data_IF_531998135581
#
_entry.id   IF_531998135581
#
_cell.length_a   1.000
_cell.length_b   1.000
_cell.length_c   1.000
_cell.angle_alpha   90.00
_cell.angle_beta   90.00
_cell.angle_gamma   90.00
#
_symmetry.space_group_name_H-M   'P 1'
#
loop_
_entity.id
_entity.type
_entity.pdbx_description
1 polymer ?
#
# COMPACT_ATOMS: atom_id res chain seq x y z
N UNK A 1 -6.87 -13.97 17.19
CA UNK A 1 -7.97 -13.21 17.27
C UNK A 1 -8.68 -12.57 16.39
N UNK A 2 -9.70 -11.99 16.55
CA UNK A 2 -11.20 -11.28 15.38
C UNK A 2 -11.28 -9.88 15.49
N UNK A 3 -11.09 -9.32 15.14
CA UNK A 3 -11.70 -7.64 15.20
C UNK A 3 -12.74 -7.19 14.30
N UNK A 4 -14.09 -6.85 14.74
CA UNK A 4 -14.97 -6.38 14.53
C UNK A 4 -15.04 -4.84 14.19
N UNK A 5 -15.33 -4.46 12.80
CA UNK A 5 -15.08 -3.20 12.35
C UNK A 5 -16.36 -2.35 11.89
N UNK A 6 -17.05 -0.92 12.28
CA UNK A 6 -17.81 -0.41 11.68
C UNK A 6 -17.44 1.39 12.06
N UNK A 7 -17.76 1.75 10.86
CA UNK A 7 -18.14 3.14 11.12
C UNK A 7 -19.19 3.96 12.22
N UNK A 8 -20.01 3.50 12.44
CA UNK A 8 -21.05 3.20 13.39
C UNK A 8 -21.17 2.83 14.66
N UNK A 9 -20.99 3.81 15.66
CA UNK A 9 -21.20 3.34 17.27
C UNK A 9 -22.29 2.40 17.41
N UNK A 10 -23.30 2.71 16.87
CA UNK A 10 -24.47 2.27 17.44
C UNK A 10 -24.13 0.50 16.94
N UNK A 11 -23.94 0.39 15.81
CA UNK A 11 -23.27 -1.41 15.11
C UNK A 11 -22.38 -1.89 15.98
N UNK A 12 -21.10 -1.53 16.33
CA UNK A 12 -20.55 -1.81 17.10
C UNK A 12 -20.61 -2.05 18.96
N UNK A 13 -21.98 -1.45 19.21
CA UNK A 13 -22.60 -1.74 20.61
C UNK A 13 -23.40 -2.91 20.42
N UNK A 14 -23.75 -3.07 19.33
CA UNK A 14 -24.98 -3.82 18.83
C UNK A 14 -24.14 -5.17 19.01
N UNK A 15 -22.89 -5.09 17.70
CA UNK A 15 -21.85 -6.28 17.47
C UNK A 15 -21.58 -6.59 19.12
N UNK A 16 -21.25 -5.48 19.91
CA UNK A 16 -20.55 -6.36 21.47
C UNK A 16 -21.24 -7.24 22.23
N UNK A 17 -22.39 -6.28 22.43
CA UNK A 17 -23.82 -7.21 22.81
C UNK A 17 -24.09 -8.78 22.27
N UNK A 18 -23.90 -9.05 21.38
CA UNK A 18 -24.43 -10.21 20.23
C UNK A 18 -22.92 -11.23 20.22
N UNK A 19 -22.10 -10.24 20.34
CA UNK A 19 -20.37 -11.41 20.13
C UNK A 19 -19.95 -11.92 21.86
N UNK A 20 -20.58 -11.01 22.63
CA UNK A 20 -20.23 -10.70 24.20
C UNK A 20 -19.73 -12.46 24.53
N UNK A 21 -20.15 -13.50 24.26
CA UNK A 21 -19.88 -14.74 23.71
C UNK A 21 -18.56 -15.74 23.34
N UNK A 22 -18.09 -14.47 23.11
CA UNK A 22 -16.65 -14.94 22.44
C UNK A 22 -15.58 -14.33 22.99
N UNK A 23 -14.56 -14.62 23.29
CA UNK A 23 -13.03 -14.26 24.40
C UNK A 23 -12.59 -13.79 23.96
N UNK A 24 -12.17 -13.75 22.48
CA UNK A 24 -11.16 -13.48 21.66
C UNK A 24 -11.72 -12.04 20.38
N UNK A 25 -12.56 -11.42 20.88
CA UNK A 25 -13.78 -10.41 19.43
C UNK A 25 -12.99 -9.27 20.03
N UNK A 26 -12.42 -8.20 19.40
CA UNK A 26 -11.98 -6.53 19.64
C UNK A 26 -13.42 -5.93 18.53
N UNK A 27 -13.19 -4.87 19.27
CA UNK A 27 -14.23 -3.78 18.39
C UNK A 27 -13.75 -2.55 17.93
N UNK A 28 -13.36 -2.32 17.00
CA UNK A 28 -12.90 -0.96 16.65
C UNK A 28 -13.75 -0.10 15.68
N UNK A 29 -13.30 1.29 16.02
CA UNK A 29 -13.91 2.29 14.56
C UNK A 29 -13.36 2.28 13.29
N UNK A 30 -13.79 2.00 12.32
CA UNK A 30 -13.19 2.18 11.31
C UNK A 30 -13.98 3.02 10.17
N UNK A 31 -13.69 3.86 9.86
CA UNK A 31 -14.34 5.16 9.11
C UNK A 31 -13.65 5.33 7.59
N UNK A 32 -14.03 4.15 6.61
CA UNK A 32 -13.14 4.41 5.51
C UNK A 32 -13.21 5.79 4.46
N UNK A 33 -14.16 6.91 4.47
CA UNK A 33 -13.87 7.84 4.32
C UNK A 33 -12.87 9.05 5.15
N UNK A 34 -12.15 8.28 5.76
CA UNK A 34 -10.86 9.09 6.86
C UNK A 34 -9.55 8.42 6.03
N UNK A 35 -8.83 9.57 6.77
CA UNK A 35 -7.49 8.82 7.00
C UNK A 35 -6.79 7.26 7.13
N UNK A 36 -6.07 6.65 7.08
CA UNK A 36 -6.35 5.26 8.33
C UNK A 36 -5.32 5.92 9.13
N UNK A 37 -4.55 6.69 8.86
CA UNK A 37 -3.39 7.33 9.94
C UNK A 37 -4.05 7.75 11.32
N UNK A 38 -5.33 8.11 10.76
CA UNK A 38 -5.90 9.48 12.46
C UNK A 38 -6.96 7.69 12.89
N UNK A 39 -6.51 6.69 12.58
CA UNK A 39 -7.68 5.50 12.99
C UNK A 39 -6.47 4.81 14.40
N UNK A 40 -7.24 3.80 15.16
CA UNK A 40 -6.34 2.96 15.69
C UNK A 40 -5.85 1.38 15.17
N UNK A 41 -6.75 1.51 13.70
CA UNK A 41 -6.67 0.31 13.03
C UNK A 41 -4.96 -0.18 12.74
N UNK A 42 -4.62 -0.99 13.17
CA UNK A 42 -3.29 -1.63 12.68
C UNK A 42 -2.90 -2.13 11.32
N UNK A 43 -2.14 -1.34 10.98
CA UNK A 43 -1.79 -1.88 9.01
C UNK A 43 -0.65 -2.89 8.93
N UNK A 44 -1.37 -3.73 8.32
CA UNK A 44 -0.40 -4.79 7.51
C UNK A 44 -0.67 -6.18 9.02
N UNK A 45 -1.47 -6.33 9.24
CA UNK A 45 -1.55 -7.22 10.67
C UNK A 45 -2.72 -7.95 10.43
N UNK A 46 -3.40 -8.08 9.64
CA UNK A 46 -4.61 -8.90 9.40
C UNK A 46 -4.17 -10.38 7.91
N UNK A 47 -4.83 -11.66 8.27
CA UNK A 47 -4.19 -12.48 7.71
C UNK A 47 -5.27 -12.81 6.50
N UNK A 48 -6.80 -12.35 7.62
CA UNK A 48 -7.96 -12.41 6.54
C UNK A 48 -8.75 -10.59 6.58
N UNK A 49 -9.31 -9.97 5.87
CA UNK A 49 -10.84 -9.31 5.90
C UNK A 49 -11.66 -9.97 5.05
N UNK A 50 -12.96 -9.61 6.37
CA UNK A 50 -13.98 -9.83 5.22
C UNK A 50 -15.12 -8.48 5.73
N UNK A 51 -14.98 -8.36 4.64
CA UNK A 51 -16.08 -7.15 3.81
C UNK A 51 -17.59 -7.54 3.61
N UNK A 52 -18.51 -7.03 4.19
CA UNK A 52 -20.03 -7.64 3.54
C UNK A 52 -20.87 -6.31 3.50
N UNK A 53 -21.19 -5.89 2.54
CA UNK A 53 -22.01 -4.91 1.84
C UNK A 53 -21.41 -3.64 2.61
N UNK A 54 -19.83 -2.92 2.73
CA UNK A 54 -19.78 -1.69 3.30
C UNK A 54 -18.63 -1.04 2.48
N UNK A 55 -18.03 -1.77 1.08
CA UNK A 55 -17.60 -0.68 0.24
C UNK A 55 -18.01 0.04 -0.87
N UNK A 56 -18.84 -0.19 -1.36
CA UNK A 56 -20.07 0.34 -2.07
C UNK A 56 -20.48 1.68 -2.09
N UNK A 57 -20.96 1.76 -0.06
CA UNK A 57 -21.35 2.91 0.49
C UNK A 57 -20.38 4.10 0.59
N UNK A 58 -18.92 4.00 0.24
CA UNK A 58 -18.08 5.26 0.23
C UNK A 58 -18.33 5.58 -0.86
N UNK A 59 -17.76 6.89 -0.60
CA UNK A 59 -17.67 7.87 -1.59
C UNK A 59 -17.10 7.49 -3.17
N UNK A 60 -15.59 6.93 -2.68
CA UNK A 60 -14.62 6.64 -3.65
C UNK A 60 -14.44 4.86 -3.26
N UNK A 61 -14.93 4.68 -3.80
CA UNK A 61 -14.82 2.89 -3.98
C UNK A 61 -13.43 2.24 -4.01
N UNK A 62 -12.91 2.96 -5.24
CA UNK A 62 -11.10 2.50 -5.11
C UNK A 62 -10.67 3.02 -3.86
N UNK A 63 -10.58 4.00 -3.35
CA UNK A 63 -9.87 4.51 -2.12
C UNK A 63 -10.26 3.66 -1.12
N UNK A 64 -11.69 3.03 -0.95
CA UNK A 64 -11.97 2.13 0.27
C UNK A 64 -11.38 1.00 -0.32
N UNK A 65 -11.13 -0.07 -1.43
CA UNK A 65 -10.41 -0.88 -1.26
C UNK A 65 -8.79 -0.85 -0.50
N UNK A 66 -8.41 0.03 -1.59
CA UNK A 66 -6.64 0.63 -0.95
C UNK A 66 -6.54 0.38 0.47
N UNK A 67 -7.39 1.61 1.37
CA UNK A 67 -7.46 1.20 2.73
C UNK A 67 -8.19 -0.09 3.44
N UNK A 68 -8.28 -1.12 2.64
CA UNK A 68 -8.58 -2.29 3.33
C UNK A 68 -7.76 -3.30 3.13
N UNK A 69 -7.17 -2.66 1.33
CA UNK A 69 -5.99 -3.55 1.35
C UNK A 69 -4.69 -2.99 1.72
N UNK A 70 -4.49 -2.16 2.57
CA UNK A 70 -3.56 -1.76 3.76
C UNK A 70 -3.39 -2.06 5.24
N UNK A 71 -4.81 -3.03 5.42
CA UNK A 71 -4.87 -3.60 6.79
C UNK A 71 -4.47 -5.06 6.22
N UNK A 72 -4.48 -5.74 5.46
CA UNK A 72 -3.66 -6.71 4.67
C UNK A 72 -1.74 -7.29 4.78
N UNK A 73 -1.75 -8.34 6.01
CA UNK A 73 -0.65 -8.49 5.77
C UNK A 73 -0.14 -8.96 4.18
N UNK A 74 0.96 -9.18 3.76
CA UNK A 74 1.45 -9.58 2.41
C UNK A 74 1.20 -10.85 2.28
N UNK A 75 0.25 -11.56 1.38
CA UNK A 75 -0.19 -12.59 1.10
C UNK A 75 -1.43 -12.74 2.06
N UNK A 76 -2.07 -12.16 2.39
CA UNK A 76 -3.26 -12.17 3.35
C UNK A 76 -4.75 -11.66 2.37
N UNK A 77 -5.97 -12.42 2.60
CA UNK A 77 -6.86 -12.42 2.08
C UNK A 77 -8.24 -11.31 2.41
N UNK A 78 -8.27 -11.05 0.91
CA UNK A 78 -9.88 -10.13 1.05
C UNK A 78 -11.16 -11.44 0.84
N UNK A 79 -12.06 -10.98 1.58
CA UNK A 79 -13.20 -11.53 1.30
C UNK A 79 -14.25 -10.54 1.27
N UNK A 80 -14.76 -10.18 -0.12
CA UNK A 80 -15.89 -9.27 0.10
C UNK A 80 -16.96 -10.01 -0.86
N UNK A 81 -18.01 -9.63 -0.26
CA UNK A 81 -19.28 -9.63 -0.93
C UNK A 81 -20.01 -8.39 -0.67
N UNK A 82 -20.62 -7.79 -1.77
CA UNK A 82 -21.13 -6.84 -2.43
C UNK A 82 -22.10 -6.46 -3.27
N UNK A 83 -23.05 -5.45 -3.56
CA UNK A 83 -24.55 -5.53 -4.06
C UNK A 83 -23.90 -4.96 -5.57
N UNK A 84 -24.61 -5.66 -6.63
CA UNK A 84 -23.96 -5.27 -7.86
C UNK A 84 -25.27 -5.11 -9.16
N UNK A 85 -26.53 -5.33 -8.47
CA UNK A 85 -27.87 -5.03 -9.06
C UNK A 85 -28.39 -3.38 -8.54
N UNK A 86 -28.67 -3.35 -9.95
CA UNK A 86 -29.82 -1.97 -10.11
C UNK A 86 -30.81 -2.51 -9.70
N UNK A 87 -31.66 -2.06 -8.47
CA UNK A 87 -32.75 -2.08 -8.61
C UNK A 87 -33.49 -0.80 -8.12
N UNK A 88 -34.64 -0.35 -8.77
CA UNK A 88 -35.48 0.87 -8.97
C UNK A 88 -35.90 1.24 -7.26
N UNK A 89 -35.69 0.61 -6.54
CA UNK A 89 -36.07 1.07 -5.42
C UNK A 89 -34.40 1.16 -4.78
N UNK A 90 -33.39 0.74 -4.81
CA UNK A 90 -32.40 1.40 -4.13
C UNK A 90 -32.19 2.44 -4.98
N UNK A 91 -32.07 2.24 -6.17
CA UNK A 91 -31.76 4.04 -6.54
C UNK A 91 -33.01 4.69 -6.20
N UNK A 92 -34.13 5.02 -5.90
CA UNK A 92 -34.78 5.79 -4.80
C UNK A 92 -34.65 6.27 -4.14
N UNK A 93 -34.09 5.22 -2.87
CA UNK A 93 -33.63 4.52 -1.39
C UNK A 93 -31.81 5.84 -1.55
N UNK A 94 -31.41 5.06 -2.32
CA UNK A 94 -29.92 6.55 -2.64
C UNK A 94 -30.32 7.31 -2.62
N UNK A 95 -31.04 8.15 -3.49
CA UNK A 95 -31.10 9.18 -4.19
C UNK A 95 -31.18 10.30 -3.07
N UNK A 96 -32.17 9.45 -2.19
CA UNK A 96 -32.76 10.40 -1.01
C UNK A 96 -32.14 10.49 0.35
N UNK A 97 -31.38 9.42 0.51
CA UNK A 97 -30.64 9.18 1.53
C UNK A 97 -29.44 9.38 1.57
N UNK A 98 -28.40 9.54 0.31
CA UNK A 98 -27.04 9.72 -0.04
C UNK A 98 -27.29 11.13 -0.98
N UNK A 99 -27.81 12.15 -0.60
CA UNK A 99 -27.84 13.00 -1.53
C UNK A 99 -27.70 12.95 -3.25
N UNK A 100 -28.11 12.10 -3.55
CA UNK A 100 -28.60 12.10 -4.78
C UNK A 100 -27.37 11.44 -5.64
N UNK A 101 -26.46 10.55 -4.91
CA UNK A 101 -24.86 10.57 -5.95
C UNK A 101 -24.28 11.55 -5.97
N UNK A 102 -24.29 12.96 -5.49
CA UNK A 102 -23.66 13.87 -5.71
C UNK A 102 -22.53 14.15 -5.39
N UNK A 103 -22.01 13.29 -4.35
CA UNK A 103 -20.71 12.84 -3.50
C UNK A 103 -19.58 11.57 -4.12
N UNK A 104 -20.68 10.97 -4.83
CA UNK A 104 -19.74 9.75 -5.26
C UNK A 104 -18.55 10.88 -6.42
N UNK A 105 -17.29 9.99 -6.61
CA UNK A 105 -15.88 10.73 -6.34
C UNK A 105 -15.09 10.31 -7.52
N UNK A 106 -15.77 8.53 -7.95
CA UNK A 106 -15.19 7.50 -8.23
C UNK A 106 -16.12 7.26 -9.93
N UNK A 107 -15.42 6.48 -10.44
CA UNK A 107 -15.83 6.23 -11.86
C UNK A 107 -17.61 5.99 -12.10
N UNK A 108 -18.02 5.67 -10.85
CA UNK A 108 -19.60 5.20 -11.09
C UNK A 108 -19.98 6.61 -11.23
N UNK A 109 -19.56 7.40 -11.14
CA UNK A 109 -20.03 9.19 -11.52
C UNK A 109 -20.43 9.06 -13.07
N UNK A 110 -19.20 8.44 -13.52
CA UNK A 110 -19.31 8.93 -15.03
C UNK A 110 -19.94 8.02 -15.88
N UNK A 111 -20.12 6.32 -14.76
CA UNK A 111 -21.21 5.36 -15.45
C UNK A 111 -22.55 6.04 -15.59
N UNK A 112 -22.95 6.49 -14.57
CA UNK A 112 -24.67 6.73 -13.92
C UNK A 112 -25.00 5.75 -13.06
N UNK A 113 -23.54 5.02 -12.09
CA UNK A 113 -23.93 4.14 -11.53
C UNK A 113 -23.89 4.59 -10.10
N UNK A 114 -25.12 3.45 -9.33
CA UNK A 114 -25.44 4.24 -7.62
C UNK A 114 -23.78 3.06 -6.71
N UNK A 115 -23.70 1.86 -7.53
CA UNK A 115 -23.09 0.25 -6.90
C UNK A 115 -21.86 0.32 -8.07
N UNK A 116 -20.94 -0.10 -7.89
CA UNK A 116 -20.07 -0.73 -9.06
C UNK A 116 -20.50 -2.20 -9.08
N UNK A 117 -20.65 -2.18 -10.54
CA UNK A 117 -20.25 -3.70 -11.10
C UNK A 117 -19.67 -4.67 -11.04
N UNK A 118 -19.90 -5.25 -11.28
CA UNK A 118 -18.46 -6.57 -11.04
C UNK A 118 -16.78 -6.09 -11.96
N UNK A 119 -17.04 -5.69 -13.16
CA UNK A 119 -16.47 -4.78 -13.85
C UNK A 119 -15.29 -3.49 -12.92
N UNK A 120 -15.87 -2.79 -13.03
CA UNK A 120 -15.39 -1.67 -11.70
C UNK A 120 -15.00 -2.25 -10.34
N UNK A 121 -15.29 -3.24 -10.08
CA UNK A 121 -14.87 -3.74 -8.45
C UNK A 121 -13.81 -4.35 -9.33
N UNK A 122 -13.66 -5.48 -10.34
CA UNK A 122 -12.24 -6.05 -10.69
C UNK A 122 -10.78 -5.17 -10.70
N UNK A 123 -11.66 -4.15 -11.31
CA UNK A 123 -10.58 -2.45 -11.41
C UNK A 123 -10.17 -2.07 -10.44
N UNK A 124 -11.11 -1.86 -9.67
CA UNK A 124 -10.70 -1.31 -7.89
C UNK A 124 -9.83 -2.10 -7.41
N UNK A 125 -10.00 -3.76 -7.36
CA UNK A 125 -9.35 -4.89 -6.62
C UNK A 125 -7.66 -4.17 -7.20
N UNK A 126 -7.67 -4.67 -8.64
CA UNK A 126 -6.43 -4.73 -9.40
C UNK A 126 -5.64 -3.10 -9.01
N UNK A 127 -6.38 -2.07 -8.68
CA UNK A 127 -5.36 -0.85 -8.39
C UNK A 127 -5.08 -0.99 -7.18
N UNK A 128 -5.66 -1.84 -6.13
CA UNK A 128 -5.21 -1.90 -4.84
C UNK A 128 -4.66 -2.98 -4.72
N UNK A 129 -3.36 -3.69 -5.63
CA UNK A 129 -3.10 -4.68 -5.49
C UNK A 129 -3.56 -5.96 -5.15
N UNK A 130 -5.10 -6.38 -5.41
CA UNK A 130 -5.72 -7.41 -4.98
C UNK A 130 -6.02 -8.18 -6.08
N UNK A 131 -5.45 -7.87 -7.68
CA UNK A 131 -6.44 -8.24 -8.94
C UNK A 131 -5.82 -9.62 -9.42
N UNK A 132 -4.61 -9.91 -9.09
CA UNK A 132 -3.75 -11.04 -10.16
C UNK A 132 -4.67 -12.58 -9.63
N UNK A 133 -4.81 -13.07 -8.49
CA UNK A 133 -5.79 -14.24 -8.09
C UNK A 133 -7.37 -13.53 -7.43
N UNK A 134 -7.74 -12.96 -8.09
CA UNK A 134 -9.21 -12.60 -7.83
C UNK A 134 -10.06 -13.40 -8.95
N UNK A 135 -10.77 -13.96 -7.81
CA UNK A 135 -12.15 -14.72 -8.14
C UNK A 135 -13.42 -14.12 -8.49
N UNK A 136 -13.87 -12.85 -8.76
CA UNK A 136 -14.68 -12.43 -8.99
C UNK A 136 -16.10 -13.09 -9.75
N UNK A 137 -17.14 -13.30 -8.59
CA UNK A 137 -18.25 -13.89 -8.72
C UNK A 137 -19.65 -13.03 -8.72
N UNK A 138 -20.33 -13.21 -9.75
CA UNK A 138 -21.91 -12.47 -9.61
C UNK A 138 -22.81 -13.77 -9.22
N UNK A 139 -23.39 -13.31 -7.95
CA UNK A 139 -24.32 -14.56 -7.81
C UNK A 139 -25.68 -13.69 -7.24
N UNK A 140 -26.96 -14.26 -7.44
CA UNK A 140 -28.17 -13.00 -6.97
C UNK A 140 -28.07 -12.12 -6.48
N UNK A 141 -27.10 -11.40 -7.51
CA UNK A 141 -27.06 -9.79 -7.28
C UNK A 141 -26.17 -9.26 -6.28
N UNK A 142 -25.35 -9.85 -6.59
CA UNK A 142 -24.15 -9.78 -5.23
C UNK A 142 -22.62 -10.19 -6.23
N UNK A 143 -21.41 -9.36 -5.91
CA UNK A 143 -20.38 -9.62 -6.51
C UNK A 143 -19.87 -10.26 -4.97
N UNK A 144 -19.01 -11.58 -5.19
CA UNK A 144 -18.52 -12.12 -4.27
C UNK A 144 -16.91 -11.87 -5.22
N UNK A 145 -16.32 -11.95 -4.14
CA UNK A 145 -14.75 -11.78 -4.59
C UNK A 145 -13.62 -12.20 -3.24
N UNK A 146 -12.82 -13.01 -3.48
CA UNK A 146 -11.59 -13.64 -3.24
C UNK A 146 -10.68 -13.22 -3.80
N UNK A 147 -9.32 -12.42 -3.00
CA UNK A 147 -8.23 -11.94 -3.94
C UNK A 147 -7.36 -12.08 -2.73
N UNK A 148 -6.30 -12.58 -3.30
CA UNK A 148 -4.87 -12.61 -2.04
C UNK A 148 -4.50 -11.25 -2.28
N UNK A 149 -4.22 -10.28 -1.30
CA UNK A 149 -3.35 -9.59 -1.79
C UNK A 149 -1.91 -9.98 -2.32
N UNK A 150 -1.14 -9.75 -3.39
CA UNK A 150 0.20 -9.65 -3.63
C UNK A 150 1.04 -9.44 -2.79
N UNK A 151 2.14 -10.34 -2.31
CA UNK A 151 3.17 -10.21 -1.80
C UNK A 151 4.12 -9.16 -2.76
N UNK A 152 3.43 -7.69 -3.23
CA UNK A 152 4.09 -7.40 -4.37
C UNK A 152 4.98 -7.05 -3.03
N UNK A 153 6.65 -7.01 -3.37
CA UNK A 153 7.18 -6.14 -2.34
C UNK A 153 6.38 -4.83 -2.52
N UNK A 154 6.05 -4.90 -1.02
CA UNK A 154 5.44 -3.18 -1.36
C UNK A 154 6.89 -2.51 -1.92
N UNK A 155 6.51 -1.36 -3.32
CA UNK A 155 6.81 -0.61 -3.35
C UNK A 155 6.82 0.53 -2.94
N UNK A 156 7.48 0.05 -1.47
CA UNK A 156 7.92 1.60 -0.98
C UNK A 156 8.44 2.18 -2.02
N UNK A 157 8.55 2.76 -2.55
CA UNK A 157 8.78 3.60 -3.11
C UNK A 157 9.93 4.72 -2.38
N UNK A 158 11.15 4.47 -1.93
CA UNK A 158 12.43 4.82 -1.78
C UNK A 158 12.02 6.57 -1.34
N UNK A 159 11.60 6.83 -1.88
CA UNK A 159 11.06 8.27 -1.78
C UNK A 159 10.03 7.95 -0.83
N UNK A 160 9.14 7.59 -0.76
CA UNK A 160 7.47 7.48 0.71
C UNK A 160 8.33 7.37 1.77
N UNK A 161 9.20 6.21 2.14
CA UNK A 161 10.31 5.96 3.14
C UNK A 161 11.32 7.26 3.59
N UNK A 162 11.45 8.05 2.57
CA UNK A 162 13.15 9.14 2.84
C UNK A 162 11.86 9.99 3.48
N UNK A 163 10.93 10.75 2.56
CA UNK A 163 10.27 11.65 3.54
C UNK A 163 9.14 11.59 4.64
N UNK A 164 9.16 10.34 4.82
CA UNK A 164 8.74 9.58 5.76
C UNK A 164 9.37 10.05 7.02
N UNK A 165 10.84 9.76 6.83
CA UNK A 165 12.27 9.22 7.91
C UNK A 165 12.85 11.09 8.10
N UNK A 166 12.19 11.79 6.85
CA UNK A 166 13.11 13.69 6.54
C UNK A 166 12.43 14.13 7.82
N UNK A 167 11.08 13.58 7.86
CA UNK A 167 10.36 14.51 8.43
C UNK A 167 10.30 14.29 10.30
N UNK A 168 10.92 13.00 10.55
CA UNK A 168 11.40 12.59 11.78
C UNK A 168 12.50 12.26 12.64
N UNK A 169 13.64 12.80 11.49
CA UNK A 169 15.15 12.70 11.83
C UNK A 169 15.68 13.70 11.17
N UNK A 170 16.83 14.01 11.77
CA UNK A 170 18.09 14.73 11.11
C UNK A 170 17.91 14.48 9.54
N UNK A 171 18.85 15.12 8.82
CA UNK A 171 18.85 14.77 7.08
C UNK A 171 20.14 13.75 7.47
N UNK A 172 21.19 14.09 8.41
CA UNK A 172 22.02 12.74 8.12
C UNK A 172 21.87 11.83 8.86
N UNK A 173 20.56 11.08 9.36
CA UNK A 173 20.52 9.89 10.40
C UNK A 173 19.28 9.34 8.86
N UNK A 174 18.71 10.24 8.09
CA UNK A 174 17.87 9.40 6.77
C UNK A 174 18.66 8.51 6.51
N UNK A 175 18.24 7.32 5.89
CA UNK A 175 19.50 6.54 5.16
C UNK A 175 19.23 7.02 3.67
N UNK A 176 19.64 6.58 3.06
CA UNK A 176 20.19 7.12 1.75
C UNK A 176 19.50 5.80 0.66
N UNK A 177 20.08 4.40 0.83
CA UNK A 177 19.34 3.42 0.44
C UNK A 177 18.47 2.24 0.79
N UNK A 178 17.57 1.79 0.96
CA UNK A 178 16.75 0.95 1.24
C UNK A 178 16.23 0.05 0.57
N UNK A 179 17.00 -1.43 0.87
CA UNK A 179 16.56 -2.93 0.46
C UNK A 179 15.24 -3.14 1.42
N UNK A 180 14.37 -3.78 0.40
CA UNK A 180 13.12 -4.72 1.02
C UNK A 180 13.73 -6.28 0.73
N UNK A 181 13.45 -7.02 1.46
CA UNK A 181 13.44 -8.35 1.33
C UNK A 181 12.54 -9.39 2.19
N UNK A 182 11.85 -9.98 1.75
CA UNK A 182 10.84 -11.30 2.28
C UNK A 182 11.45 -11.60 3.80
N UNK A 183 12.50 -12.25 3.31
CA UNK A 183 12.93 -12.67 4.76
C UNK A 183 14.36 -12.84 4.90
N UNK A 184 14.87 -11.91 6.13
CA UNK A 184 16.33 -11.16 6.45
C UNK A 184 17.24 -12.67 6.47
N UNK A 185 18.49 -12.88 6.12
CA UNK A 185 19.00 -14.19 6.33
C UNK A 185 19.64 -14.41 7.52
N UNK A 186 19.42 -15.23 8.07
CA UNK A 186 19.94 -15.54 9.52
C UNK A 186 21.09 -16.92 9.45
N UNK A 187 21.81 -16.77 10.76
CA UNK A 187 22.67 -18.05 10.99
C UNK A 187 22.08 -19.00 11.38
N UNK A 188 22.97 -20.31 11.68
CA UNK A 188 22.05 -21.15 12.49
C UNK A 188 21.65 -20.85 14.19
N UNK A 189 22.58 -20.05 14.53
CA UNK A 189 21.90 -19.58 15.66
C UNK A 189 21.07 -18.34 15.64
N UNK A 190 20.00 -18.31 14.80
CA UNK A 190 19.17 -17.74 14.38
C UNK A 190 19.42 -16.07 14.35
N UNK A 191 20.69 -15.51 14.79
CA UNK A 191 21.19 -13.98 14.42
C UNK A 191 20.97 -13.64 13.29
N UNK A 192 20.97 -12.38 12.64
CA UNK A 192 21.06 -12.01 10.92
C UNK A 192 22.16 -11.95 10.40
N UNK A 193 22.71 -12.85 9.09
CA UNK A 193 23.81 -12.75 8.32
C UNK A 193 24.32 -11.83 7.52
N UNK A 194 25.14 -10.47 8.27
CA UNK A 194 25.30 -9.51 7.68
C UNK A 194 26.29 -9.66 6.91
N UNK A 195 27.09 -10.65 6.88
CA UNK A 195 28.10 -11.04 5.52
C UNK A 195 27.37 -11.19 4.32
N UNK A 196 26.36 -12.13 4.50
CA UNK A 196 25.34 -12.41 3.80
C UNK A 196 24.48 -11.52 2.99
N UNK A 197 24.01 -10.65 3.90
CA UNK A 197 23.34 -9.05 3.60
C UNK A 197 24.35 -8.26 2.45
N UNK A 198 25.52 -8.19 2.65
CA UNK A 198 26.46 -7.26 2.34
C UNK A 198 26.85 -7.77 0.74
N UNK A 199 26.51 -9.39 0.56
CA UNK A 199 27.36 -10.08 -0.77
C UNK A 199 25.97 -9.71 -1.54
N UNK A 200 24.44 -9.92 -1.33
CA UNK A 200 23.45 -10.23 -1.89
C UNK A 200 23.35 -8.45 -2.92
N UNK A 201 23.60 -7.50 -1.76
CA UNK A 201 23.25 -5.94 -2.03
C UNK A 201 24.51 -5.40 -3.24
N UNK A 202 25.94 -6.10 -3.11
CA UNK A 202 26.97 -5.68 -3.86
C UNK A 202 26.77 -6.41 -5.27
N UNK A 203 25.55 -7.64 -5.73
CA UNK A 203 24.86 -7.86 -7.39
C UNK A 203 24.25 -7.11 -7.57
N UNK A 204 23.57 -6.48 -6.40
CA UNK A 204 22.13 -5.47 -7.05
C UNK A 204 22.27 -4.12 -7.86
N UNK A 205 23.86 -3.41 -7.34
CA UNK A 205 24.42 -2.81 -7.53
C UNK A 205 24.68 -2.52 -9.26
N UNK A 206 24.51 -3.79 -9.75
CA UNK A 206 25.49 -3.81 -11.34
C UNK A 206 24.26 -3.41 -11.95
N UNK A 207 23.11 -3.17 -11.95
CA UNK A 207 22.01 -2.67 -13.08
C UNK A 207 21.92 -1.16 -13.15
N UNK A 208 22.34 -0.36 -12.81
CA UNK A 208 22.26 1.04 -12.88
C UNK A 208 22.83 1.19 -14.35
N UNK A 209 21.73 2.02 -15.15
CA UNK A 209 21.82 2.45 -16.15
C UNK A 209 22.75 3.59 -16.22
N UNK A 210 24.34 3.71 -16.20
CA UNK A 210 24.80 4.60 -15.98
C UNK A 210 24.66 5.94 -17.37
N UNK A 211 24.01 7.35 -17.14
CA UNK A 211 24.23 8.16 -18.04
C UNK A 211 25.24 8.77 -18.42
N UNK A 212 25.77 8.37 -19.21
CA UNK A 212 27.51 8.60 -20.05
C UNK A 212 27.61 10.57 -19.79
N UNK A 213 28.70 11.05 -19.73
CA UNK A 213 28.94 12.05 -20.22
C UNK A 213 28.79 12.37 -21.54
N UNK A 214 28.36 13.58 -21.69
CA UNK A 214 28.13 14.39 -23.10
C UNK A 214 28.64 15.24 -23.64
N UNK A 215 29.44 15.90 -22.68
CA UNK A 215 30.95 17.39 -22.48
C UNK A 215 32.04 16.52 -22.23
N UNK A 216 33.45 17.45 -22.32
CA UNK A 216 34.28 16.79 -22.00
C UNK A 216 34.58 17.87 -20.30
N UNK A 217 33.55 18.43 -19.98
CA UNK A 217 33.81 19.20 -18.38
C UNK A 217 33.01 17.62 -17.88
N UNK A 218 31.70 16.78 -18.30
CA UNK A 218 31.11 16.19 -17.36
C UNK A 218 32.12 14.77 -17.64
N UNK A 219 33.00 14.51 -18.42
CA UNK A 219 34.24 13.30 -18.44
C UNK A 219 35.33 13.98 -17.32
N UNK A 220 35.78 15.14 -17.61
CA UNK A 220 36.16 15.35 -16.17
C UNK A 220 36.13 15.05 -14.42
N UNK A 221 34.77 15.62 -14.76
CA UNK A 221 33.91 15.70 -13.58
C UNK A 221 34.09 14.14 -12.75
N UNK A 222 33.22 13.12 -13.85
CA UNK A 222 32.93 11.71 -13.44
C UNK A 222 34.01 11.37 -13.34
N UNK A 223 35.54 11.47 -13.68
CA UNK A 223 36.95 10.77 -13.64
C UNK A 223 37.19 11.53 -11.96
N UNK A 224 37.02 12.68 -11.43
CA UNK A 224 36.98 13.11 -9.79
C UNK A 224 36.60 12.39 -9.04
N UNK A 225 34.76 12.42 -9.35
CA UNK A 225 34.40 11.94 -9.16
C UNK A 225 34.59 10.05 -8.49
N UNK A 226 34.34 9.54 -9.57
CA UNK A 226 35.13 8.05 -9.68
C UNK A 226 36.50 8.21 -8.34
N UNK A 227 37.69 9.04 -9.14
CA UNK A 227 38.85 8.93 -7.77
C UNK A 227 38.33 9.00 -6.08
N UNK A 228 37.43 10.05 -6.37
CA UNK A 228 37.14 10.43 -5.04
C UNK A 228 36.14 9.38 -4.13
N UNK A 229 35.57 8.27 -4.76
CA UNK A 229 34.55 7.79 -4.32
C UNK A 229 34.94 6.27 -4.35
N UNK A 230 36.02 6.10 -5.41
CA UNK A 230 36.28 4.57 -5.63
C UNK A 230 35.17 3.92 -6.46
N UNK A 231 34.56 4.42 -7.08
CA UNK A 231 33.54 3.16 -7.72
C UNK A 231 33.65 3.79 -9.34
N UNK A 232 33.54 2.90 -10.24
CA UNK A 232 33.60 2.89 -11.52
C UNK A 232 32.18 2.90 -11.97
N UNK A 233 31.66 3.22 -11.75
CA UNK A 233 30.57 3.32 -12.24
C UNK A 233 29.28 4.27 -11.63
N UNK A 234 29.33 5.43 -12.37
CA UNK A 234 29.02 6.62 -11.54
C UNK A 234 28.41 7.76 -13.19
N UNK A 235 27.16 7.76 -13.61
CA UNK A 235 26.78 8.75 -14.04
C UNK A 235 26.45 10.39 -13.71
N UNK A 236 26.12 11.00 -14.80
CA UNK A 236 26.17 12.41 -14.81
C UNK A 236 24.61 13.03 -14.22
N UNK A 237 23.67 11.99 -14.03
CA UNK A 237 22.96 12.18 -12.98
C UNK A 237 22.91 11.57 -11.84
N UNK A 238 24.06 11.13 -11.47
CA UNK A 238 23.99 11.03 -9.97
C UNK A 238 24.70 11.98 -8.78
N UNK A 239 23.82 11.68 -7.80
CA UNK A 239 23.57 12.98 -6.81
C UNK A 239 24.66 12.35 -6.19
N UNK A 240 25.52 13.57 -5.35
CA UNK A 240 26.81 13.44 -4.63
C UNK A 240 26.38 13.40 -3.25
N UNK A 241 25.17 12.89 -2.55
CA UNK A 241 25.16 12.46 -1.15
C UNK A 241 24.97 11.46 -1.15
N UNK A 242 24.09 11.18 -2.62
CA UNK A 242 23.89 9.59 -2.61
C UNK A 242 25.08 8.52 -3.15
N UNK A 243 26.08 8.99 -3.55
CA UNK A 243 27.38 8.50 -3.91
C UNK A 243 28.05 7.91 -2.25
N UNK A 244 27.48 8.74 -1.23
CA UNK A 244 28.18 8.50 0.03
C UNK A 244 29.78 9.95 -0.01
N UNK A 245 28.61 10.92 -0.39
CA UNK A 245 29.33 12.30 -0.15
C UNK A 245 28.94 12.96 0.74
N UNK A 246 30.04 13.62 1.72
CA UNK A 246 30.09 14.46 2.58
C UNK A 246 30.77 15.57 2.49
N UNK A 247 30.39 16.37 4.06
CA UNK A 247 31.58 17.88 3.71
C UNK A 247 32.57 17.50 3.93
N UNK A 248 33.15 16.50 4.62
CA UNK A 248 34.64 16.24 4.59
C UNK A 248 34.97 15.88 3.21
N UNK A 249 34.36 15.08 2.29
CA UNK A 249 35.11 14.36 1.01
C UNK A 249 34.92 15.33 -0.02
N UNK A 250 34.03 17.03 0.68
CA UNK A 250 33.26 17.78 -0.85
C UNK A 250 34.78 18.96 -0.29
N UNK A 251 35.59 18.74 0.61
CA UNK A 251 36.58 19.58 0.61
C UNK A 251 38.25 18.93 0.36
N UNK A 252 37.99 17.75 -0.27
CA UNK A 252 38.92 17.05 -1.01
C UNK A 252 39.39 17.12 -2.35
#
# INVERSE_FOLDING_TARGET
AYTYADASKYFLQEAEKELARYERVEFEMLNLEEGMDKQQMSLHSYDIVISVNALHRNIDAADAVKKVAELLKPNGILLMTDLVVRTYLQELTAAFLENGFADIRDKRKEAGLVTPDCLLWRECLSEAGLGEDCAVTERYGRCICCSRQQASVLSYHNGALREYLSEKLPEYMVPQNYHFMEQLPTLSNGKINRKQLREDFKEETAVIRFSKATTETEEKLLDIWKQLFGYENIGIEDNYFSLGGDSLIATR
#
